data_IF_919531979890
#
_entry.id   IF_919531979890
#
_cell.length_a   1.000
_cell.length_b   1.000
_cell.length_c   1.000
_cell.angle_alpha   90.00
_cell.angle_beta   90.00
_cell.angle_gamma   90.00
#
_symmetry.space_group_name_H-M   'P 1'
#
loop_
_entity.id
_entity.type
_entity.pdbx_description
1 polymer ?
#
# COMPACT_ATOMS: atom_id res chain seq x y z
N UNK A 1 -20.71 16.84 13.74
CA UNK A 1 -20.04 17.07 13.08
C UNK A 1 -20.29 17.46 11.67
N UNK A 2 -19.98 18.10 10.70
CA UNK A 2 -20.63 19.01 9.25
C UNK A 2 -19.87 17.51 8.47
N UNK A 3 -20.46 17.72 7.08
CA UNK A 3 -20.25 17.11 6.38
C UNK A 3 -19.15 17.27 5.03
N UNK A 4 -18.78 18.81 5.16
CA UNK A 4 -17.35 19.39 4.80
C UNK A 4 -16.02 18.96 5.67
N UNK A 5 -16.20 18.63 7.24
CA UNK A 5 -15.47 18.54 7.57
C UNK A 5 -14.31 17.16 7.93
N UNK A 6 -15.75 16.26 7.17
CA UNK A 6 -15.59 14.73 6.89
C UNK A 6 -14.71 14.43 5.77
N UNK A 7 -14.90 15.70 4.60
CA UNK A 7 -14.60 15.58 3.18
C UNK A 7 -12.73 16.29 3.32
N UNK A 8 -13.02 17.17 4.18
CA UNK A 8 -11.87 17.87 4.32
C UNK A 8 -10.46 17.09 5.14
N UNK A 9 -11.03 15.72 5.86
CA UNK A 9 -10.47 14.99 6.92
C UNK A 9 -9.70 13.98 5.86
N UNK A 10 -10.91 13.01 5.46
CA UNK A 10 -10.45 12.42 3.70
C UNK A 10 -9.45 12.98 3.50
N UNK A 11 -9.37 13.90 2.13
CA UNK A 11 -8.60 14.80 1.80
C UNK A 11 -7.02 14.99 2.41
N UNK A 12 -7.14 14.84 3.43
CA UNK A 12 -5.72 15.28 4.87
C UNK A 12 -5.31 13.41 4.38
N UNK A 13 -6.05 12.95 4.97
CA UNK A 13 -5.46 11.53 4.81
C UNK A 13 -5.02 10.90 3.71
N UNK A 14 -5.83 10.76 2.66
CA UNK A 14 -5.01 10.84 1.52
C UNK A 14 -3.92 11.50 0.68
N UNK A 15 -3.60 12.21 1.03
CA UNK A 15 -2.63 13.07 1.02
C UNK A 15 -1.47 12.55 1.58
N UNK A 16 -1.48 12.20 2.78
CA UNK A 16 -0.72 11.80 3.87
C UNK A 16 -0.34 10.15 3.13
N UNK A 17 -1.28 9.55 2.71
CA UNK A 17 -1.00 7.78 2.47
C UNK A 17 -0.37 7.96 1.23
N UNK A 18 -0.49 9.21 0.19
CA UNK A 18 0.60 9.09 -1.22
C UNK A 18 1.51 9.47 -0.74
N UNK A 19 1.76 10.22 -0.29
CA UNK A 19 3.52 10.67 0.55
C UNK A 19 4.18 9.47 1.15
N UNK A 20 3.30 8.68 1.87
CA UNK A 20 3.62 7.48 2.39
C UNK A 20 3.43 6.17 1.89
N UNK A 21 2.88 6.10 0.48
CA UNK A 21 3.00 4.98 -0.17
C UNK A 21 4.59 5.44 -1.25
N UNK A 22 4.71 6.76 -1.69
CA UNK A 22 5.86 7.29 -2.50
C UNK A 22 7.09 6.82 -1.87
N UNK A 23 7.19 6.68 -0.40
CA UNK A 23 8.22 7.28 0.60
C UNK A 23 8.63 5.29 0.42
N UNK A 24 7.63 4.68 0.78
CA UNK A 24 7.70 3.32 1.19
C UNK A 24 8.17 2.29 -0.67
N UNK A 25 7.76 3.02 -1.40
CA UNK A 25 7.77 2.47 -2.71
C UNK A 25 9.50 3.11 -3.00
N UNK A 26 10.22 4.05 -3.24
CA UNK A 26 10.98 4.38 -2.81
C UNK A 26 11.98 3.17 -2.14
N UNK A 27 11.71 3.53 -0.91
CA UNK A 27 13.07 2.26 0.04
C UNK A 27 12.61 1.11 -0.94
N UNK A 28 11.94 0.69 -1.35
CA UNK A 28 11.73 -0.91 -1.39
C UNK A 28 12.58 -0.90 -3.02
N UNK A 29 12.32 -0.24 -3.87
CA UNK A 29 13.02 -0.02 -5.27
C UNK A 29 14.43 -0.36 -4.60
N UNK A 30 14.92 0.51 -3.57
CA UNK A 30 16.54 0.78 -2.80
C UNK A 30 16.70 -0.55 -2.63
N UNK A 31 15.96 -1.09 -1.64
CA UNK A 31 16.58 -2.37 -1.32
C UNK A 31 16.38 -3.72 -2.27
N UNK A 32 15.48 -3.72 -3.47
CA UNK A 32 15.12 -4.06 -4.58
C UNK A 32 16.68 -4.04 -5.21
N UNK A 33 17.17 -3.23 -5.83
CA UNK A 33 18.56 -2.62 -6.51
C UNK A 33 19.39 -2.86 -6.03
N UNK A 34 19.46 -2.60 -4.50
CA UNK A 34 20.98 -3.61 -3.75
C UNK A 34 21.16 -5.11 -3.77
N UNK A 35 19.41 -5.77 -3.54
CA UNK A 35 19.79 -7.38 -3.45
C UNK A 35 19.52 -7.62 -5.00
N UNK A 36 20.19 -7.10 -6.23
CA UNK A 36 20.42 -7.81 -7.55
C UNK A 36 22.04 -7.32 -7.52
N UNK A 37 22.62 -6.76 -6.72
CA UNK A 37 24.02 -6.95 -6.76
C UNK A 37 24.85 -8.56 -6.28
N UNK A 38 26.11 -8.65 -6.60
CA UNK A 38 26.64 -9.91 -6.69
C UNK A 38 27.46 -9.94 -5.48
N UNK A 39 27.31 -8.99 -4.23
CA UNK A 39 27.81 -9.43 -2.81
C UNK A 39 26.37 -10.33 -1.80
N UNK A 40 26.82 -11.84 -2.04
CA UNK A 40 25.89 -12.15 -1.00
C UNK A 40 25.14 -12.07 0.21
N UNK A 41 26.25 -11.42 1.14
CA UNK A 41 25.75 -10.85 2.33
C UNK A 41 24.82 -9.54 2.14
N UNK A 42 25.07 -8.89 1.57
CA UNK A 42 24.24 -7.69 1.02
C UNK A 42 23.34 -8.19 0.46
N UNK A 43 22.79 -8.57 -0.43
CA UNK A 43 21.84 -9.23 -1.09
C UNK A 43 20.56 -10.12 -0.09
N UNK A 44 21.25 -11.02 0.75
CA UNK A 44 20.78 -11.15 1.97
C UNK A 44 19.85 -10.16 2.72
N UNK A 45 20.71 -9.59 3.39
CA UNK A 45 20.31 -8.63 4.17
C UNK A 45 19.21 -7.39 3.38
N UNK A 46 19.26 -7.52 2.74
CA UNK A 46 18.14 -6.31 1.40
C UNK A 46 16.96 -7.11 1.76
N UNK A 47 17.33 -8.26 0.82
CA UNK A 47 16.34 -9.28 0.83
C UNK A 47 15.56 -9.37 2.10
N UNK A 48 15.85 -9.47 3.29
CA UNK A 48 15.31 -9.45 4.50
C UNK A 48 14.22 -8.04 4.92
N UNK A 49 15.33 -7.25 4.50
CA UNK A 49 15.01 -5.91 4.98
C UNK A 49 13.89 -5.37 4.12
N UNK A 50 13.99 -5.80 2.92
CA UNK A 50 12.89 -5.42 1.83
C UNK A 50 11.75 -6.33 1.71
N UNK A 51 11.36 -7.47 1.96
CA UNK A 51 10.68 -8.38 2.76
C UNK A 51 9.63 -7.70 4.28
N UNK A 52 10.64 -7.41 5.29
CA UNK A 52 9.96 -6.32 6.46
C UNK A 52 8.97 -5.33 5.93
N UNK A 53 9.67 -4.59 5.24
CA UNK A 53 9.09 -3.32 4.72
C UNK A 53 7.80 -3.76 3.96
N UNK A 54 7.54 -4.42 2.99
CA UNK A 54 6.68 -5.49 2.67
C UNK A 54 5.49 -5.82 3.23
N UNK A 55 5.79 -6.44 4.25
CA UNK A 55 4.66 -6.60 5.00
C UNK A 55 4.39 -5.76 6.84
N UNK A 56 4.89 -4.81 6.99
CA UNK A 56 5.04 -3.64 7.64
C UNK A 56 3.89 -2.89 7.20
N UNK A 57 4.38 -2.66 5.40
CA UNK A 57 2.75 -1.92 4.33
C UNK A 57 1.67 -2.45 4.55
N UNK A 58 1.87 -3.45 4.24
CA UNK A 58 0.12 -4.28 4.18
C UNK A 58 -0.37 -4.29 5.81
N UNK A 59 0.17 -4.38 6.60
CA UNK A 59 -0.50 -4.05 7.65
C UNK A 59 -1.33 -3.03 8.00
N UNK A 60 -0.09 -1.69 7.60
CA UNK A 60 -0.77 -0.61 7.78
C UNK A 60 -1.99 -0.43 6.70
N UNK A 61 -1.77 -1.02 5.06
CA UNK A 61 -2.87 -1.27 4.32
C UNK A 61 -4.21 -1.30 5.21
N UNK A 62 -4.32 -2.61 5.56
CA UNK A 62 -5.80 -2.85 6.32
C UNK A 62 -5.80 -1.87 7.36
N UNK A 63 -5.11 -1.71 8.33
CA UNK A 63 -5.49 -0.79 9.15
C UNK A 63 -6.43 0.44 8.54
N UNK A 64 -5.88 0.84 7.72
CA UNK A 64 -6.37 2.27 7.12
C UNK A 64 -8.03 1.86 5.96
N UNK A 65 -7.89 0.70 5.42
CA UNK A 65 -9.24 0.10 4.63
C UNK A 65 -10.35 0.23 5.77
N UNK A 66 -10.04 -0.82 6.72
CA UNK A 66 -10.94 -0.51 8.11
C UNK A 66 -11.42 0.71 8.77
N UNK A 67 -10.35 1.91 8.89
CA UNK A 67 -10.99 2.93 9.60
C UNK A 67 -12.09 4.20 8.18
N UNK A 68 -11.58 3.74 6.89
CA UNK A 68 -12.25 4.35 6.06
C UNK A 68 -13.45 3.73 5.34
N UNK A 69 -13.57 2.53 5.63
CA UNK A 69 -15.19 1.97 5.46
C UNK A 69 -15.87 2.00 6.10
N UNK A 70 -15.59 2.53 7.92
CA UNK A 70 -15.83 2.78 8.77
C UNK A 70 -16.97 3.79 8.84
N UNK A 71 -15.48 4.92 8.22
CA UNK A 71 -16.26 6.44 8.31
C UNK A 71 -16.76 6.65 7.29
N UNK A 72 -16.96 5.96 6.00
CA UNK A 72 -17.89 6.15 4.77
C UNK A 72 -18.94 5.68 4.82
N UNK A 73 -19.45 4.43 5.79
CA UNK A 73 -20.19 3.93 6.26
C UNK A 73 -21.26 4.62 7.08
N UNK A 74 -20.38 5.04 8.12
CA UNK A 74 -21.38 6.30 9.22
C UNK A 74 -21.46 7.33 7.92
N UNK A 75 -21.44 7.84 7.42
CA UNK A 75 -22.06 9.27 6.35
C UNK A 75 -22.92 8.65 5.93
N UNK A 76 -23.00 7.39 5.07
CA UNK A 76 -24.21 7.19 4.40
C UNK A 76 -25.23 6.90 5.61
N UNK A 77 -25.72 6.35 6.62
CA UNK A 77 -26.06 5.77 7.57
C UNK A 77 -26.42 7.62 7.85
N UNK A 78 -25.24 8.02 8.95
CA UNK A 78 -25.86 9.35 8.70
C UNK A 78 -27.09 10.02 7.58
N UNK A 79 -26.63 9.90 6.45
CA UNK A 79 -27.70 10.54 5.36
C UNK A 79 -28.74 9.70 5.54
N UNK A 80 -29.12 8.12 5.81
CA UNK A 80 -30.09 7.91 6.09
C UNK A 80 -31.20 8.52 7.14
N UNK A 81 -30.41 8.56 8.24
CA UNK A 81 -31.26 8.67 9.34
C UNK A 81 -31.35 10.44 9.30
N UNK A 82 -31.00 11.32 8.74
CA UNK A 82 -31.75 12.37 9.13
C UNK A 82 -32.46 12.97 8.02
N UNK A 83 -33.01 12.72 6.96
CA UNK A 83 -32.92 13.19 5.63
C UNK A 83 -32.85 14.22 5.21
N UNK A 84 -31.61 14.69 5.63
CA UNK A 84 -31.38 15.86 5.31
C UNK A 84 -30.49 16.06 4.26
N UNK A 85 -30.90 17.27 3.53
CA UNK A 85 -30.48 17.93 2.25
C UNK A 85 -29.31 17.78 2.33
N UNK A 86 -28.59 17.46 2.43
CA UNK A 86 -26.80 17.11 1.93
C UNK A 86 -26.90 17.78 0.18
N UNK A 87 -26.45 18.78 0.18
CA UNK A 87 -26.61 19.59 -1.25
C UNK A 87 -25.78 18.20 -2.41
N UNK A 88 -26.38 18.39 -3.23
CA UNK A 88 -26.05 17.33 -4.21
C UNK A 88 -24.56 17.67 -4.79
N UNK A 89 -24.41 19.04 -4.83
CA UNK A 89 -22.47 19.28 -4.97
C UNK A 89 -21.55 17.85 -3.72
N UNK A 90 -22.07 18.28 -2.87
CA UNK A 90 -20.72 17.95 -1.31
C UNK A 90 -21.09 16.30 -1.43
N UNK A 91 -22.62 15.82 -1.97
CA UNK A 91 -22.60 14.48 -1.92
C UNK A 91 -21.71 13.74 -3.15
N UNK A 92 -21.93 14.34 -4.47
CA UNK A 92 -20.97 13.99 -5.87
C UNK A 92 -19.73 14.24 -5.15
N UNK A 93 -19.54 15.27 -4.06
CA UNK A 93 -17.91 15.49 -4.43
C UNK A 93 -17.34 14.01 -3.59
N UNK A 94 -17.80 13.58 -2.25
CA UNK A 94 -18.36 12.22 -1.60
C UNK A 94 -17.41 11.34 -2.54
N UNK A 95 -18.99 11.10 -3.19
CA UNK A 95 -18.74 9.66 -3.94
C UNK A 95 -17.44 10.00 -4.95
N UNK A 96 -16.96 10.93 -5.51
CA UNK A 96 -16.09 11.12 -6.58
C UNK A 96 -14.50 10.65 -5.62
N UNK A 97 -14.67 11.38 -4.60
CA UNK A 97 -13.34 10.77 -3.21
C UNK A 97 -13.56 8.91 -3.53
N UNK A 98 -14.32 8.25 -3.22
CA UNK A 98 -14.65 7.61 -2.53
C UNK A 98 -14.24 6.48 -3.76
N UNK A 99 -14.55 6.97 -4.67
CA UNK A 99 -14.51 6.14 -6.59
C UNK A 99 -12.71 6.66 -6.24
N UNK A 100 -12.05 8.06 -6.37
CA UNK A 100 -10.73 8.16 -6.00
C UNK A 100 -9.84 7.21 -5.29
N UNK A 101 -10.59 7.25 -4.06
CA UNK A 101 -9.55 6.01 -3.38
C UNK A 101 -9.89 4.42 -3.49
N UNK A 102 -11.00 4.06 -3.68
CA UNK A 102 -11.13 2.54 -4.63
C UNK A 102 -9.90 2.31 -5.94
N UNK A 103 -9.91 3.21 -6.60
CA UNK A 103 -8.91 3.00 -7.51
C UNK A 103 -7.74 3.62 -6.97
N UNK A 104 -6.93 4.05 -5.82
CA UNK A 104 -5.66 4.34 -5.06
C UNK A 104 -5.80 2.95 -4.34
N UNK A 105 -6.65 1.83 -3.95
CA UNK A 105 -6.12 0.58 -3.42
C UNK A 105 -5.76 -0.02 -3.80
N UNK A 106 -6.76 -0.11 -5.61
CA UNK A 106 -6.29 -1.24 -6.44
C UNK A 106 -4.58 -1.14 -7.34
N UNK A 107 -4.09 0.30 -7.38
CA UNK A 107 -3.27 0.96 -7.42
C UNK A 107 -2.22 0.77 -6.43
N UNK A 108 -2.42 0.77 -5.20
CA UNK A 108 -1.54 0.13 -3.87
C UNK A 108 -1.08 -1.00 -4.32
N UNK A 109 -2.17 -2.19 -4.37
CA UNK A 109 -2.32 -3.49 -4.43
C UNK A 109 -1.88 -4.23 -5.38
N UNK A 110 -1.53 -3.54 -6.67
CA UNK A 110 -0.85 -4.03 -7.91
C UNK A 110 1.21 -3.73 -7.56
N UNK A 111 1.12 -2.56 -7.00
CA UNK A 111 2.04 -2.45 -6.16
C UNK A 111 3.39 -3.69 -5.46
N UNK A 112 2.28 -4.00 -4.26
CA UNK A 112 2.47 -4.52 -3.24
C UNK A 112 2.74 -5.80 -4.31
N UNK A 113 1.87 -6.77 -5.22
CA UNK A 113 2.00 -7.72 -5.94
C UNK A 113 3.12 -7.78 -6.69
N UNK A 114 3.84 -6.38 -7.62
CA UNK A 114 4.93 -6.91 -7.91
C UNK A 114 6.00 -6.44 -7.26
N UNK A 115 6.16 -6.03 -6.03
CA UNK A 115 7.33 -5.81 -4.99
C UNK A 115 7.29 -7.32 -4.62
N UNK A 116 6.05 -8.28 -4.21
CA UNK A 116 6.41 -9.64 -3.80
C UNK A 116 7.12 -10.36 -4.61
N UNK A 117 6.85 -10.55 -6.20
CA UNK A 117 7.02 -10.65 -7.34
C UNK A 117 8.43 -10.71 -7.39
N UNK A 118 8.98 -9.42 -7.82
CA UNK A 118 10.25 -9.46 -7.53
C UNK A 118 10.90 -9.61 -6.53
N UNK A 119 10.73 -9.76 -5.10
CA UNK A 119 11.40 -10.69 -4.22
C UNK A 119 11.79 -11.81 -4.31
N UNK A 120 10.78 -12.54 -4.74
CA UNK A 120 10.66 -14.27 -4.73
C UNK A 120 11.68 -14.55 -5.84
N UNK A 121 11.50 -13.60 -7.26
CA UNK A 121 13.00 -13.80 -7.93
C UNK A 121 13.97 -13.18 -7.76
N UNK A 122 14.48 -12.83 -6.31
CA UNK A 122 15.87 -12.53 -6.48
C UNK A 122 15.89 -13.57 -5.15
N UNK A 123 15.26 -13.83 -4.73
CA UNK A 123 15.17 -15.23 -3.47
C UNK A 123 15.54 -16.13 -4.32
N UNK A 124 14.68 -16.51 -5.31
CA UNK A 124 15.19 -17.56 -6.11
C UNK A 124 16.46 -17.54 -6.41
N UNK A 125 17.48 -16.89 -7.04
CA UNK A 125 18.16 -16.51 -7.82
C UNK A 125 19.55 -16.63 -6.83
N UNK A 126 19.68 -16.18 -5.69
CA UNK A 126 20.22 -16.38 -4.54
C UNK A 126 19.99 -17.83 -3.53
N UNK A 127 19.22 -18.53 -4.12
CA UNK A 127 19.18 -20.04 -3.55
C UNK A 127 19.77 -20.41 -4.82
N UNK A 128 19.84 -20.29 -5.77
CA UNK A 128 20.39 -21.31 -7.25
C UNK A 128 22.21 -21.39 -6.65
N UNK A 129 21.96 -19.51 -6.60
CA UNK A 129 23.81 -19.30 -6.67
C UNK A 129 24.14 -20.11 -5.22
N UNK A 130 23.14 -20.49 -4.21
CA UNK A 130 23.77 -21.41 -3.01
C UNK A 130 24.12 -23.06 -3.79
N UNK A 131 22.71 -23.44 -4.29
CA UNK A 131 22.85 -24.91 -4.44
C UNK A 131 24.52 -25.17 -5.49
N UNK A 132 24.69 -24.43 -6.78
CA UNK A 132 25.76 -24.24 -7.67
C UNK A 132 26.70 -24.36 -6.59
N UNK A 133 27.37 -23.82 -6.21
CA UNK A 133 28.25 -23.03 -5.31
C UNK A 133 28.43 -24.39 -4.15
N UNK A 134 27.61 -25.30 -3.73
CA UNK A 134 27.48 -26.53 -3.09
C UNK A 134 27.96 -27.75 -3.62
N UNK A 135 27.83 -27.66 -5.22
CA UNK A 135 28.27 -28.71 -5.75
C UNK A 135 27.10 -30.16 -5.87
N UNK A 136 25.78 -29.71 -5.51
CA UNK A 136 24.76 -30.74 -5.62
C UNK A 136 24.12 -30.77 -6.81
N UNK A 137 24.58 -29.64 -7.62
CA UNK A 137 23.78 -30.11 -9.13
C UNK A 137 25.06 -30.31 -10.21
N UNK A 138 26.28 -31.24 -9.31
CA UNK A 138 27.36 -31.66 -10.49
C UNK A 138 27.27 -32.99 -10.29
#
# INVERSE_FOLDING_TARGET
MKPFDIILEARRILENRIKTLLLFFGLNMVCLSVSFTDKPHLCFWFLVVGCFLVHEWKKKQKDFQSVKSLKFDSVSELEKDLNMEVTNDEWENIKKLNEKLKMFFNVENAFYIFLLVSYLIVAMRAILSLIDNHGVLK
#
